data_IF_656857887527
#
_entry.id   IF_656857887527
#
_cell.length_a   1.000
_cell.length_b   1.000
_cell.length_c   1.000
_cell.angle_alpha   90.00
_cell.angle_beta   90.00
_cell.angle_gamma   90.00
#
_symmetry.space_group_name_H-M   'P 1'
#
loop_
_entity.id
_entity.type
_entity.pdbx_description
1 polymer ?
#
# COMPACT_ATOMS: atom_id res chain seq x y z
N UNK A 1 -15.37 -16.33 -0.58
CA UNK A 1 -15.26 -16.54 -2.07
C UNK A 1 -14.16 -17.52 -2.88
N UNK A 2 -14.67 -18.33 -3.23
CA UNK A 2 -13.25 -19.46 -3.78
C UNK A 2 -13.12 -19.18 -4.72
N UNK A 3 -11.73 -18.72 -5.03
CA UNK A 3 -10.83 -18.04 -6.26
C UNK A 3 -10.06 -19.58 -6.49
N UNK A 4 -9.82 -19.75 -8.04
CA UNK A 4 -8.99 -20.66 -8.89
C UNK A 4 -7.71 -19.92 -8.88
N UNK A 5 -6.83 -21.33 -8.58
CA UNK A 5 -5.21 -20.32 -8.14
C UNK A 5 -5.11 -19.46 -9.84
N UNK A 6 -5.38 -19.71 -11.13
CA UNK A 6 -5.88 -19.31 -12.44
C UNK A 6 -6.26 -17.60 -11.99
N UNK A 7 -7.36 -17.86 -11.24
CA UNK A 7 -8.26 -16.53 -11.19
C UNK A 7 -7.62 -16.13 -10.40
N UNK A 8 -6.93 -15.94 -9.14
CA UNK A 8 -5.67 -15.40 -8.20
C UNK A 8 -4.53 -14.84 -9.05
N UNK A 9 -3.90 -15.56 -10.24
CA UNK A 9 -2.93 -15.39 -10.71
C UNK A 9 -3.06 -14.45 -11.90
N UNK A 10 -4.34 -14.29 -12.65
CA UNK A 10 -4.86 -13.65 -13.20
C UNK A 10 -5.11 -11.99 -12.95
N UNK A 11 -5.84 -11.98 -11.51
CA UNK A 11 -5.71 -10.44 -10.82
C UNK A 11 -4.68 -10.36 -10.36
N UNK A 12 -3.66 -11.34 -9.95
CA UNK A 12 -2.46 -10.55 -9.11
C UNK A 12 -1.67 -9.54 -10.29
N UNK A 13 -1.60 -10.67 -11.80
CA UNK A 13 -0.21 -10.13 -13.10
C UNK A 13 -1.46 -9.10 -13.30
N UNK A 14 -2.38 -8.73 -13.48
CA UNK A 14 -3.30 -7.65 -13.75
C UNK A 14 -3.35 -6.35 -12.85
N UNK A 15 -2.75 -6.55 -11.05
CA UNK A 15 -3.06 -5.76 -10.43
C UNK A 15 -4.30 -5.21 -9.91
N UNK A 16 -5.02 -6.32 -9.71
CA UNK A 16 -6.64 -6.13 -9.17
C UNK A 16 -6.57 -6.65 -7.69
N UNK A 17 -6.75 -6.29 -6.74
CA UNK A 17 -6.89 -6.42 -5.62
C UNK A 17 -8.07 -7.38 -5.39
N UNK A 18 -8.24 -8.48 -4.82
CA UNK A 18 -9.17 -9.16 -4.70
C UNK A 18 -10.44 -8.86 -3.85
N UNK A 19 -10.17 -7.76 -2.94
CA UNK A 19 -11.15 -7.16 -2.35
C UNK A 19 -12.54 -6.02 -3.61
N UNK A 20 -11.51 -6.13 -5.02
CA UNK A 20 -11.81 -5.45 -5.98
C UNK A 20 -13.71 -6.05 -6.47
N UNK A 21 -13.16 -7.58 -6.40
CA UNK A 21 -13.39 -9.07 -6.69
C UNK A 21 -15.02 -8.62 -5.96
N UNK A 22 -16.65 -9.03 -6.41
CA UNK A 22 -17.59 -9.38 -6.02
C UNK A 22 -17.51 -10.95 -6.14
N UNK A 23 -18.31 -11.73 -5.28
CA UNK A 23 -18.64 -12.74 -5.67
C UNK A 23 -20.36 -13.19 -5.56
N UNK A 24 -20.59 -12.95 -7.26
CA UNK A 24 -21.77 -13.35 -7.61
C UNK A 24 -22.58 -14.76 -8.28
N UNK A 25 -21.70 -15.75 -7.73
CA UNK A 25 -22.07 -17.02 -7.87
C UNK A 25 -23.66 -16.89 -7.53
N UNK A 26 -23.81 -16.88 -6.21
CA UNK A 26 -25.44 -16.84 -6.30
C UNK A 26 -26.92 -15.71 -6.53
N UNK A 27 -26.07 -14.74 -7.44
CA UNK A 27 -26.71 -13.74 -7.68
C UNK A 27 -27.37 -13.82 -9.13
N UNK A 28 -28.26 -13.31 -9.76
CA UNK A 28 -28.45 -12.71 -11.24
C UNK A 28 -27.62 -11.36 -11.14
N UNK A 29 -27.74 -11.29 -12.82
CA UNK A 29 -26.79 -9.95 -13.30
C UNK A 29 -27.20 -9.02 -12.66
N UNK A 30 -28.69 -8.80 -12.93
CA UNK A 30 -28.74 -7.40 -12.44
C UNK A 30 -28.49 -7.20 -11.06
N UNK A 31 -28.72 -7.58 -10.03
CA UNK A 31 -28.64 -7.75 -8.38
C UNK A 31 -27.19 -7.30 -8.14
N UNK A 32 -26.17 -7.73 -9.13
CA UNK A 32 -24.94 -8.16 -8.90
C UNK A 32 -24.80 -6.79 -9.26
N UNK A 33 -25.10 -6.03 -10.46
CA UNK A 33 -24.98 -4.46 -10.72
C UNK A 33 -25.10 -3.46 -9.31
N UNK A 34 -26.13 -4.10 -9.18
CA UNK A 34 -26.79 -2.99 -8.34
C UNK A 34 -25.69 -3.06 -6.58
N UNK A 35 -25.40 -4.02 -6.82
CA UNK A 35 -24.65 -4.42 -5.05
C UNK A 35 -23.13 -3.61 -5.48
N UNK A 36 -22.72 -4.52 -6.43
CA UNK A 36 -21.23 -4.25 -6.71
C UNK A 36 -20.96 -2.50 -6.83
N UNK A 37 -22.76 -2.12 -7.34
CA UNK A 37 -22.25 -0.07 -7.16
C UNK A 37 -22.20 -0.18 -5.81
N UNK A 38 -23.28 -0.46 -4.80
CA UNK A 38 -23.22 -0.24 -3.22
C UNK A 38 -21.86 -0.47 -2.53
N UNK A 39 -21.86 -1.47 -2.90
CA UNK A 39 -20.19 -2.12 -2.18
C UNK A 39 -18.79 -1.70 -3.02
N UNK A 40 -18.99 -0.96 -3.58
CA UNK A 40 -17.51 -0.51 -4.46
C UNK A 40 -16.75 -1.10 -4.99
N UNK A 41 -17.87 -2.22 -5.45
CA UNK A 41 -16.62 -3.42 -6.61
C UNK A 41 -16.21 -3.63 -8.08
N UNK A 42 -15.65 -3.59 -8.64
CA UNK A 42 -15.24 -3.43 -9.72
C UNK A 42 -15.45 -4.32 -10.89
N UNK A 43 -15.13 -5.68 -10.30
CA UNK A 43 -15.32 -6.80 -11.18
C UNK A 43 -15.96 -8.19 -10.38
N UNK A 44 -16.49 -8.87 -11.19
CA UNK A 44 -17.28 -9.83 -10.64
C UNK A 44 -17.13 -11.35 -10.85
N UNK A 45 -16.60 -12.18 -10.05
CA UNK A 45 -16.74 -13.58 -9.91
C UNK A 45 -18.18 -14.09 -10.49
N UNK A 46 -18.90 -14.29 -12.18
CA UNK A 46 -19.75 -14.64 -12.38
C UNK A 46 -20.10 -15.78 -13.30
N UNK A 47 -21.31 -16.28 -13.96
CA UNK A 47 -21.14 -16.92 -15.03
C UNK A 47 -20.24 -17.34 -15.92
N UNK A 48 -20.24 -18.28 -15.73
CA UNK A 48 -19.10 -18.88 -17.51
C UNK A 48 -19.29 -17.52 -18.75
N UNK A 49 -18.11 -16.98 -19.47
CA UNK A 49 -18.04 -16.27 -20.55
C UNK A 49 -18.04 -17.80 -21.81
N UNK A 50 -18.27 -17.58 -22.88
CA UNK A 50 -17.68 -18.58 -23.95
C UNK A 50 -16.83 -19.47 -23.75
N UNK A 51 -15.64 -18.86 -23.15
CA UNK A 51 -14.11 -19.62 -23.20
C UNK A 51 -14.18 -20.23 -21.78
N UNK A 52 -15.27 -20.21 -20.65
CA UNK A 52 -15.09 -20.57 -19.85
C UNK A 52 -14.67 -19.96 -18.50
N UNK A 53 -14.40 -19.03 -18.65
CA UNK A 53 -13.51 -18.12 -17.69
C UNK A 53 -15.21 -17.13 -17.14
N UNK A 54 -14.91 -16.77 -15.48
CA UNK A 54 -15.85 -16.44 -14.42
C UNK A 54 -15.87 -14.90 -14.62
N UNK A 55 -14.62 -14.07 -14.69
CA UNK A 55 -14.19 -12.89 -14.00
C UNK A 55 -14.71 -11.96 -15.32
N UNK A 56 -15.84 -10.81 -14.87
CA UNK A 56 -16.19 -10.00 -15.73
C UNK A 56 -16.29 -8.93 -15.15
N UNK A 57 -16.85 -7.54 -15.40
CA UNK A 57 -16.88 -6.36 -15.24
C UNK A 57 -18.48 -6.65 -14.73
N UNK A 58 -18.88 -5.21 -14.13
CA UNK A 58 -19.87 -4.96 -13.62
C UNK A 58 -21.02 -5.30 -14.69
N UNK A 59 -20.53 -4.46 -16.14
CA UNK A 59 -21.45 -4.80 -17.43
C UNK A 59 -21.73 -6.30 -17.86
N UNK A 60 -21.32 -6.96 -17.16
CA UNK A 60 -20.77 -8.53 -17.72
C UNK A 60 -19.83 -9.07 -18.79
N UNK A 61 -18.97 -7.85 -18.99
CA UNK A 61 -18.18 -8.43 -20.16
C UNK A 61 -16.86 -9.37 -19.26
N UNK A 62 -16.00 -10.34 -20.10
CA UNK A 62 -15.20 -11.03 -19.53
C UNK A 62 -13.58 -10.26 -19.48
N UNK A 63 -13.45 -10.12 -18.51
CA UNK A 63 -11.59 -9.60 -18.15
C UNK A 63 -10.73 -10.22 -18.88
N UNK A 64 -11.24 -11.47 -18.87
CA UNK A 64 -9.62 -13.14 -19.03
C UNK A 64 -9.79 -12.53 -20.72
N UNK A 65 -10.38 -12.75 -21.14
CA UNK A 65 -10.98 -12.73 -22.91
C UNK A 65 -10.65 -10.80 -23.53
N UNK A 66 -10.44 -10.21 -22.37
CA UNK A 66 -10.43 -9.15 -22.94
C UNK A 66 -9.82 -7.96 -21.38
N UNK A 67 -8.80 -8.28 -21.37
CA UNK A 67 -7.52 -7.01 -20.54
C UNK A 67 -7.57 -5.68 -20.62
N UNK A 68 -8.70 -4.88 -21.77
CA UNK A 68 -8.46 -3.61 -21.96
C UNK A 68 -9.54 -3.03 -21.38
N UNK A 69 -10.60 -4.06 -20.54
CA UNK A 69 -11.64 -3.50 -19.93
C UNK A 69 -11.27 -3.50 -18.56
N UNK A 70 -10.07 -3.76 -18.37
CA UNK A 70 -9.37 -3.61 -16.65
C UNK A 70 -8.84 -2.43 -16.87
N UNK A 71 -8.44 -1.89 -17.85
CA UNK A 71 -7.68 -0.21 -18.16
C UNK A 71 -8.94 0.90 -17.89
N UNK A 72 -10.13 0.52 -18.23
CA UNK A 72 -11.38 1.82 -17.77
C UNK A 72 -11.30 1.90 -16.10
N UNK A 73 -10.66 0.50 -15.32
CA UNK A 73 -10.41 0.48 -13.36
C UNK A 73 -9.35 1.03 -13.44
N UNK A 74 -8.19 0.92 -14.15
CA UNK A 74 -6.75 1.64 -13.78
C UNK A 74 -7.04 2.99 -14.02
N UNK A 75 -7.79 3.53 -14.96
CA UNK A 75 -8.13 5.11 -15.14
C UNK A 75 -8.38 5.83 -14.22
N UNK A 76 -9.47 4.74 -13.54
CA UNK A 76 -10.26 5.86 -12.54
C UNK A 76 -9.92 5.94 -11.58
N UNK A 77 -8.72 5.02 -11.06
CA UNK A 77 -7.68 5.11 -9.69
C UNK A 77 -6.22 5.66 -9.89
N UNK A 78 -5.66 5.91 -11.01
CA UNK A 78 -4.60 6.70 -11.11
C UNK A 78 -4.63 7.58 -9.99
N UNK A 79 -5.12 8.91 -9.60
CA UNK A 79 -4.78 10.09 -8.28
C UNK A 79 -5.60 9.90 -7.36
N UNK A 80 -5.18 8.89 -6.23
CA UNK A 80 -5.73 8.87 -4.87
C UNK A 80 -4.57 8.46 -4.08
N UNK A 81 -5.15 8.47 -2.92
CA UNK A 81 -4.36 8.57 -1.29
C UNK A 81 -4.55 6.78 -1.08
N UNK A 82 -3.18 6.45 -0.80
CA UNK A 82 -2.84 4.57 -0.05
C UNK A 82 -2.81 5.18 1.26
N UNK A 83 -3.96 4.33 2.17
CA UNK A 83 -3.70 4.98 3.52
C UNK A 83 -3.94 3.45 4.02
N UNK A 84 -3.51 3.94 5.65
CA UNK A 84 -3.62 3.35 6.82
C UNK A 84 -4.55 3.23 7.91
N UNK A 85 -5.70 2.39 8.31
CA UNK A 85 -6.42 2.87 8.95
C UNK A 85 -5.88 2.24 10.41
N UNK A 86 -6.57 2.49 11.28
CA UNK A 86 -6.00 1.89 12.73
C UNK A 86 -7.81 1.85 13.57
N UNK A 87 -7.65 0.31 14.05
CA UNK A 87 -8.97 0.22 15.38
C UNK A 87 -8.10 0.32 16.11
N UNK A 88 -7.96 1.53 17.58
CA UNK A 88 -7.80 1.41 18.45
C UNK A 88 -7.98 0.35 19.54
N UNK A 89 -9.03 -0.04 19.64
CA UNK A 89 -9.80 -1.55 20.43
C UNK A 89 -9.67 -2.85 19.85
N UNK A 90 -9.73 -3.08 18.10
CA UNK A 90 -9.00 -4.11 17.93
C UNK A 90 -7.84 -4.45 17.45
N UNK A 91 -6.96 -3.61 17.63
CA UNK A 91 -5.79 -3.06 17.45
C UNK A 91 -5.40 -4.05 15.92
N UNK A 92 -6.41 -3.72 14.69
CA UNK A 92 -6.15 -3.80 13.42
C UNK A 92 -6.25 -2.82 12.45
N UNK A 93 -4.96 -3.19 11.80
CA UNK A 93 -4.66 -2.20 10.49
C UNK A 93 -5.43 -2.45 9.67
N UNK A 94 -5.84 -1.50 8.99
CA UNK A 94 -6.98 -1.36 7.38
C UNK A 94 -5.71 -0.93 6.33
N UNK A 95 -5.42 -1.14 5.01
CA UNK A 95 -4.86 -1.16 3.69
C UNK A 95 -5.92 -0.67 3.21
N UNK A 96 -6.21 0.77 2.37
CA UNK A 96 -6.87 0.98 1.24
C UNK A 96 -6.24 1.92 0.87
N UNK A 97 -7.13 2.58 -0.79
CA UNK A 97 -6.79 3.32 -1.39
C UNK A 97 -8.45 4.67 -1.31
N UNK A 98 -7.97 5.91 -1.45
CA UNK A 98 -9.26 6.81 -1.29
C UNK A 98 -9.16 8.01 -2.14
N UNK A 99 -9.55 8.65 -3.25
CA UNK A 99 -10.09 9.70 -3.21
C UNK A 99 -9.69 11.22 -2.41
N UNK A 100 -10.85 10.63 -1.67
CA UNK A 100 -11.14 11.29 -0.39
C UNK A 100 -10.56 10.56 1.19
N UNK A 101 -10.06 10.99 1.74
CA UNK A 101 -9.48 10.51 2.95
C UNK A 101 -10.58 10.67 4.01
N UNK A 102 -10.85 11.93 4.10
CA UNK A 102 -11.85 12.26 5.44
C UNK A 102 -13.45 11.32 5.06
N UNK A 103 -14.08 11.27 3.77
CA UNK A 103 -15.41 10.77 3.65
C UNK A 103 -14.52 9.17 3.75
N UNK A 104 -13.66 8.41 3.48
CA UNK A 104 -13.32 7.29 3.64
C UNK A 104 -13.32 6.67 4.76
N UNK A 105 -12.95 7.41 6.09
CA UNK A 105 -13.00 7.27 7.21
C UNK A 105 -14.27 7.45 8.17
N UNK A 106 -15.13 8.34 7.59
CA UNK A 106 -16.19 8.57 7.97
C UNK A 106 -17.07 6.81 7.58
N UNK A 107 -16.68 6.84 6.24
CA UNK A 107 -17.75 5.59 5.56
C UNK A 107 -17.09 4.10 6.36
N UNK A 108 -15.67 4.22 6.81
CA UNK A 108 -15.20 2.84 7.66
C UNK A 108 -16.22 2.59 8.48
N UNK A 109 -16.20 3.87 9.44
CA UNK A 109 -16.91 3.86 10.52
C UNK A 109 -18.45 3.58 10.41
N UNK A 110 -19.09 4.13 9.67
CA UNK A 110 -20.73 3.97 9.27
C UNK A 110 -21.03 2.55 8.95
N UNK A 111 -19.99 2.04 8.19
CA UNK A 111 -20.33 -0.06 7.23
C UNK A 111 -19.64 -0.59 8.76
N UNK A 112 -19.24 -0.30 9.48
CA UNK A 112 -18.28 -1.31 10.62
C UNK A 112 -17.62 -2.02 9.86
N UNK A 113 -16.54 -1.40 9.43
CA UNK A 113 -15.80 -2.36 8.64
C UNK A 113 -14.99 -3.06 9.32
N UNK A 114 -15.26 -4.82 8.71
CA UNK A 114 -14.05 -5.59 9.54
C UNK A 114 -15.11 -5.29 11.64
N UNK A 115 -16.15 -5.44 11.54
CA UNK A 115 -16.98 -5.23 12.88
C UNK A 115 -16.76 -3.86 13.51
N UNK A 116 -15.53 -2.86 13.16
CA UNK A 116 -15.20 -1.84 14.16
C UNK A 116 -15.59 -0.45 13.68
N UNK A 117 -15.72 0.10 14.32
CA UNK A 117 -16.25 1.23 14.42
C UNK A 117 -15.43 2.99 14.87
N UNK A 118 -14.59 2.40 14.96
CA UNK A 118 -13.01 3.31 15.55
C UNK A 118 -11.56 3.44 14.80
N UNK A 119 -12.50 2.93 13.96
CA UNK A 119 -11.26 3.60 12.73
C UNK A 119 -10.66 5.21 12.01
N UNK A 120 -9.39 5.23 12.48
CA UNK A 120 -8.99 6.72 12.53
C UNK A 120 -7.41 5.72 11.49
N UNK A 121 -7.69 6.86 10.12
CA UNK A 121 -6.59 7.44 9.23
C UNK A 121 -5.36 7.50 9.45
N UNK A 122 -4.39 6.69 9.96
CA UNK A 122 -3.35 7.41 10.62
C UNK A 122 -2.43 8.07 9.86
N UNK A 123 -2.02 7.18 8.61
CA UNK A 123 -1.19 7.47 7.47
C UNK A 123 -1.71 7.79 6.04
N UNK A 124 -1.20 8.60 5.27
CA UNK A 124 -1.77 7.86 3.75
C UNK A 124 -0.23 8.97 2.77
N UNK A 125 -0.55 8.53 1.68
CA UNK A 125 0.54 8.71 0.90
C UNK A 125 -0.15 9.13 -0.78
N UNK A 126 -0.62 10.38 -1.38
CA UNK A 126 -0.87 10.86 -2.35
C UNK A 126 -0.03 10.23 -3.68
N UNK A 127 -0.52 9.44 -4.77
CA UNK A 127 0.14 8.70 -5.46
C UNK A 127 -0.89 8.85 -6.87
N UNK A 128 -0.05 9.05 -7.92
CA UNK A 128 -0.85 8.20 -9.25
C UNK A 128 -0.52 6.92 -9.16
N UNK A 129 -1.31 6.04 -9.38
CA UNK A 129 -1.46 4.94 -9.96
C UNK A 129 -1.52 3.98 -8.67
N UNK A 130 -2.40 4.59 -7.37
CA UNK A 130 -2.58 4.19 -6.18
C UNK A 130 -3.11 2.57 -5.91
N UNK A 131 -4.05 2.22 -6.96
CA UNK A 131 -3.87 0.73 -7.20
C UNK A 131 -3.07 -0.44 -7.19
N UNK A 132 -1.90 -0.01 -8.12
CA UNK A 132 -0.87 -0.67 -7.65
C UNK A 132 0.08 -0.41 -6.47
N UNK A 133 0.11 0.99 -5.76
CA UNK A 133 1.00 0.60 -4.54
C UNK A 133 0.05 -0.19 -3.63
N UNK A 134 -1.30 0.09 -3.25
CA UNK A 134 -1.75 -0.86 -2.50
C UNK A 134 -1.42 -2.11 -2.43
N UNK A 135 -1.23 -2.93 -4.12
CA UNK A 135 -1.52 -4.23 -4.24
C UNK A 135 -0.25 -4.68 -3.45
N UNK A 136 0.94 -4.29 -3.69
CA UNK A 136 2.49 -4.35 -3.24
C UNK A 136 2.25 -4.13 -1.64
N UNK A 137 1.90 -3.39 -1.60
CA UNK A 137 1.75 -2.96 0.20
C UNK A 137 1.02 -4.84 1.12
N UNK A 138 0.18 -4.79 0.24
CA UNK A 138 -1.02 -5.58 0.65
C UNK A 138 0.40 -7.34 0.38
N UNK A 139 1.37 -7.36 -0.79
CA UNK A 139 1.91 -8.59 -0.32
C UNK A 139 3.18 -8.09 0.57
N UNK A 140 3.65 -7.37 0.63
CA UNK A 140 4.91 -6.85 1.85
C UNK A 140 4.26 -7.08 3.37
N UNK A 141 2.70 -7.00 3.48
CA UNK A 141 1.85 -7.67 4.77
C UNK A 141 1.34 -8.73 4.54
N UNK A 142 1.30 -9.79 4.05
CA UNK A 142 0.96 -10.74 3.48
C UNK A 142 0.86 -11.70 4.94
N UNK A 143 1.99 -11.99 5.15
CA UNK A 143 2.36 -12.58 6.28
C UNK A 143 1.36 -12.15 7.64
N UNK A 144 1.09 -10.84 8.11
CA UNK A 144 -0.05 -10.21 8.82
C UNK A 144 -1.70 -10.31 8.10
N UNK A 145 -1.44 -10.66 7.48
CA UNK A 145 -3.29 -10.79 6.66
C UNK A 145 -4.60 -11.62 8.13
N UNK A 146 -5.73 -11.13 8.14
CA UNK A 146 -6.44 -11.85 8.95
C UNK A 146 -7.58 -11.45 8.13
N UNK A 147 -7.93 -12.03 7.81
CA UNK A 147 -9.19 -12.91 6.89
C UNK A 147 -10.46 -13.60 7.19
N UNK A 148 -10.54 -13.75 8.99
CA UNK A 148 -11.10 -14.01 9.98
C UNK A 148 -12.55 -13.42 10.03
N UNK A 149 -12.08 -12.04 9.56
CA UNK A 149 -12.80 -10.53 9.87
C UNK A 149 -14.07 -10.38 8.47
N UNK A 150 -14.94 -9.79 9.34
CA UNK A 150 -15.89 -9.65 8.20
C UNK A 150 -16.77 -8.38 8.68
N UNK A 151 -17.66 -7.71 7.83
CA UNK A 151 -18.37 -6.59 7.84
C UNK A 151 -19.78 -6.90 6.95
N UNK A 152 -21.04 -6.19 7.54
CA UNK A 152 -22.17 -6.51 6.97
C UNK A 152 -22.48 -4.43 5.87
N UNK A 153 -22.73 -4.74 4.72
CA UNK A 153 -23.44 -3.61 3.78
C UNK A 153 -24.34 -4.30 2.96
N UNK A 154 -24.93 -3.60 3.31
CA UNK A 154 -26.46 -3.84 2.14
C UNK A 154 -27.50 -5.25 2.60
N UNK A 155 -27.04 -5.43 3.76
CA UNK A 155 -27.22 -6.65 4.60
C UNK A 155 -26.67 -8.15 4.43
N UNK A 156 -25.94 -7.89 3.26
CA UNK A 156 -24.66 -8.83 3.15
C UNK A 156 -23.60 -9.34 3.93
N UNK A 157 -22.82 -10.28 4.91
CA UNK A 157 -21.14 -10.15 5.16
C UNK A 157 -20.65 -10.38 4.52
N UNK A 158 -19.44 -9.58 4.10
CA UNK A 158 -18.32 -9.56 3.40
C UNK A 158 -17.27 -9.84 4.15
N UNK A 159 -16.34 -10.48 3.48
CA UNK A 159 -15.04 -10.96 4.13
C UNK A 159 -13.99 -9.97 3.43
N UNK A 160 -12.98 -9.30 4.98
CA UNK A 160 -12.37 -8.31 4.89
C UNK A 160 -11.04 -9.19 4.18
N UNK A 161 -10.43 -8.59 3.45
CA UNK A 161 -9.01 -9.41 2.61
C UNK A 161 -7.92 -8.18 2.89
N UNK A 162 -8.61 -6.55 3.37
CA UNK A 162 -7.68 -5.72 3.74
C UNK A 162 -7.12 -5.49 5.03
N UNK A 163 -7.14 -6.38 5.71
CA UNK A 163 -7.07 -6.29 7.65
C UNK A 163 -5.94 -7.15 7.62
N UNK A 164 -4.89 -6.56 8.48
CA UNK A 164 -3.84 -6.82 9.17
C UNK A 164 -3.67 -6.69 10.84
N UNK A 165 -3.10 -7.57 11.16
CA UNK A 165 -2.31 -7.62 12.28
C UNK A 165 -0.83 -7.10 12.62
N UNK A 166 -0.12 -6.21 12.64
CA UNK A 166 0.98 -5.67 13.08
C UNK A 166 0.92 -4.98 13.74
N UNK A 167 1.90 -4.28 14.21
CA UNK A 167 2.10 -2.64 14.68
C UNK A 167 2.35 -1.74 13.82
N UNK A 168 1.87 -0.90 14.12
CA UNK A 168 2.08 0.20 13.29
C UNK A 168 3.25 1.24 12.17
N UNK A 169 4.43 0.99 13.03
CA UNK A 169 5.35 1.19 12.04
C UNK A 169 5.67 0.42 11.11
N UNK A 170 5.10 -0.70 11.14
CA UNK A 170 5.41 -1.60 10.40
C UNK A 170 5.19 -1.46 8.92
N UNK A 171 3.69 -1.06 9.28
CA UNK A 171 2.73 -1.02 8.26
C UNK A 171 3.22 0.16 7.23
N UNK A 172 3.72 1.50 8.25
CA UNK A 172 4.04 2.76 7.96
C UNK A 172 5.19 2.50 7.04
N UNK A 173 5.98 1.86 7.66
CA UNK A 173 8.00 1.57 6.76
C UNK A 173 7.65 0.89 5.88
N UNK A 174 6.91 0.31 5.70
CA UNK A 174 6.17 -0.60 4.56
C UNK A 174 6.34 0.14 3.22
N UNK A 175 4.64 1.06 3.54
CA UNK A 175 4.67 1.62 2.54
C UNK A 175 5.40 3.43 2.34
N UNK A 176 6.27 3.08 3.08
CA UNK A 176 7.14 4.49 2.75
C UNK A 176 8.29 4.04 2.28
N UNK A 177 8.67 2.43 1.87
CA UNK A 177 10.00 1.71 1.79
C UNK A 177 9.48 1.23 0.06
N UNK A 178 8.29 1.33 -0.03
CA UNK A 178 7.49 0.91 -1.56
C UNK A 178 7.72 2.40 -2.53
N UNK A 179 7.19 3.52 -1.77
CA UNK A 179 6.60 4.69 -2.00
C UNK A 179 8.67 5.26 -2.41
N UNK A 180 9.36 5.17 -1.61
CA UNK A 180 10.98 5.73 -1.84
C UNK A 180 11.59 4.50 -3.16
N UNK A 181 11.24 2.95 -2.77
CA UNK A 181 11.88 2.60 -3.76
C UNK A 181 11.82 2.33 -5.20
N UNK A 182 10.54 3.04 -5.21
CA UNK A 182 9.79 3.17 -6.49
C UNK A 182 9.74 4.74 -6.83
N UNK A 183 10.37 5.92 -6.75
CA UNK A 183 10.33 6.92 -6.34
C UNK A 183 10.10 7.20 -8.09
N UNK A 184 10.87 7.28 -8.79
CA UNK A 184 10.79 7.41 -10.33
C UNK A 184 9.70 7.03 -11.07
N UNK A 185 8.38 6.28 -10.29
CA UNK A 185 7.23 5.46 -10.39
C UNK A 185 6.23 6.46 -10.26
N UNK A 186 6.29 6.99 -8.97
CA UNK A 186 5.58 7.85 -8.38
C UNK A 186 6.08 9.07 -8.04
N UNK A 187 6.09 9.66 -9.41
CA UNK A 187 6.81 11.71 -9.43
C UNK A 187 5.59 12.26 -8.61
N UNK A 188 5.78 13.21 -7.65
CA UNK A 188 4.69 13.86 -6.52
C UNK A 188 4.18 12.96 -5.49
N UNK A 189 4.68 12.11 -5.04
CA UNK A 189 4.00 11.15 -3.97
C UNK A 189 4.44 12.27 -2.39
N UNK A 190 3.27 12.67 -1.95
CA UNK A 190 3.24 13.17 -0.85
C UNK A 190 2.54 12.35 0.74
N UNK A 191 3.68 12.07 1.61
CA UNK A 191 3.32 11.55 2.83
C UNK A 191 2.73 12.85 3.89
N UNK A 192 1.79 12.25 4.60
CA UNK A 192 1.28 12.92 5.49
C UNK A 192 0.29 11.65 6.56
N UNK A 193 1.41 12.04 7.94
CA UNK A 193 1.07 11.10 9.27
C UNK A 193 0.32 12.10 9.75
N UNK A 194 -0.75 11.39 10.87
CA UNK A 194 -1.56 11.76 11.37
C UNK A 194 -1.38 11.66 13.18
N UNK A 195 -0.96 12.18 14.23
CA UNK A 195 -0.89 12.15 15.25
C UNK A 195 -2.25 10.94 15.95
N UNK A 196 -2.18 10.09 16.66
CA UNK A 196 -3.31 9.43 17.11
C UNK A 196 -3.47 9.88 18.39
N UNK A 197 -4.38 10.44 19.00
CA UNK A 197 -4.70 11.71 19.98
C UNK A 197 -5.42 10.44 21.16
N UNK A 198 -4.13 9.53 21.78
CA UNK A 198 -4.56 8.98 22.62
C UNK A 198 -5.03 9.78 24.51
N UNK A 199 -6.55 9.52 24.89
CA UNK A 199 -6.79 9.62 25.83
C UNK A 199 -8.15 8.48 26.14
N UNK A 200 -7.30 7.23 27.06
CA UNK A 200 -7.92 6.78 27.61
C UNK A 200 -8.62 7.50 28.85
N UNK A 201 -9.70 7.67 28.71
CA UNK A 201 -11.12 7.47 29.59
C UNK A 201 -10.91 6.41 30.46
N UNK A 202 -10.50 5.94 31.21
CA UNK A 202 -10.69 5.08 32.62
C UNK A 202 -12.22 5.63 33.47
N UNK A 203 -13.47 4.85 33.21
CA UNK A 203 -14.32 5.25 33.93
C UNK A 203 -14.47 4.66 35.13
N UNK A 204 -14.35 6.03 36.09
CA UNK A 204 -14.61 5.86 37.31
C UNK A 204 -15.94 6.63 37.77
N UNK A 205 -17.02 6.05 38.28
CA UNK A 205 -18.20 6.86 39.06
C UNK A 205 -17.98 7.91 39.98
N UNK A 206 -19.39 8.69 40.20
CA UNK A 206 -19.95 9.23 41.06
C UNK A 206 -19.64 11.10 41.30
N UNK A 207 -20.33 11.24 40.93
CA UNK A 207 -21.10 12.64 42.06
C UNK A 207 -20.41 14.17 41.81
N UNK A 208 -21.07 14.78 41.42
CA UNK A 208 -21.52 16.43 42.00
C UNK A 208 -20.49 17.28 42.16
N UNK A 209 -20.93 18.89 41.59
CA UNK A 209 -20.70 19.90 42.37
C UNK A 209 -19.80 20.93 42.06
N UNK A 210 -20.01 21.98 41.17
CA UNK A 210 -19.39 23.49 41.64
C UNK A 210 -18.02 23.65 40.73
N UNK A 211 -17.92 24.99 40.38
CA UNK A 211 -16.82 25.88 40.23
C UNK A 211 -15.80 26.03 41.28
N UNK A 212 -15.08 26.23 40.09
CA UNK A 212 -14.14 27.24 40.60
C UNK A 212 -12.68 27.12 39.42
N UNK A 213 -11.73 28.70 39.26
CA UNK A 213 -11.47 28.88 38.60
C UNK A 213 -9.97 29.03 38.82
N UNK A 214 -9.04 28.80 37.53
CA UNK A 214 -7.52 29.49 37.92
C UNK A 214 -6.49 28.37 38.00
N UNK A 215 -5.91 27.54 37.50
CA UNK A 215 -4.10 27.72 37.60
C UNK A 215 -4.02 27.48 36.55
N UNK A 216 -2.93 27.91 35.66
CA UNK A 216 -2.02 27.92 34.03
C UNK A 216 -0.36 27.74 34.78
N UNK A 217 -0.31 26.49 35.47
CA UNK A 217 1.17 26.09 35.08
C UNK A 217 1.22 24.54 35.56
N UNK A 218 1.51 23.29 35.06
CA UNK A 218 2.60 23.17 34.58
C UNK A 218 2.63 23.10 33.05
N UNK A 219 3.18 23.37 31.94
CA UNK A 219 3.38 23.04 30.37
C UNK A 219 4.85 22.22 30.77
N UNK A 220 4.76 21.08 31.36
CA UNK A 220 6.38 20.44 30.95
C UNK A 220 6.35 19.96 29.44
N UNK A 221 7.25 20.83 28.85
CA UNK A 221 7.63 20.88 27.26
C UNK A 221 8.37 19.30 27.19
N UNK A 222 7.43 18.41 26.37
CA UNK A 222 8.38 17.45 25.83
C UNK A 222 9.45 18.05 24.56
N UNK A 223 10.92 17.84 24.63
CA UNK A 223 11.55 18.04 23.81
C UNK A 223 12.16 16.99 22.96
N UNK A 224 11.66 16.07 23.07
CA UNK A 224 12.07 15.17 22.49
C UNK A 224 11.68 14.70 21.01
N UNK A 225 10.34 15.01 20.52
CA UNK A 225 10.02 14.34 19.15
C UNK A 225 10.30 15.15 18.02
N UNK A 226 11.34 16.11 18.09
CA UNK A 226 11.31 16.78 17.09
C UNK A 226 12.78 17.09 16.63
N UNK A 227 13.37 15.92 17.83
CA UNK A 227 14.81 15.08 18.13
C UNK A 227 15.05 14.11 17.32
N UNK A 228 13.88 13.26 17.31
CA UNK A 228 13.45 12.16 16.75
C UNK A 228 13.25 12.17 15.28
N UNK A 229 12.32 12.99 14.90
CA UNK A 229 12.32 13.10 13.17
C UNK A 229 13.19 13.99 12.97
N UNK A 230 14.04 14.76 13.11
CA UNK A 230 15.07 15.28 12.52
C UNK A 230 16.34 14.02 12.49
N UNK A 231 16.70 13.28 13.56
CA UNK A 231 17.23 11.87 13.34
C UNK A 231 17.11 10.81 12.44
N UNK A 232 15.49 10.72 11.67
CA UNK A 232 15.04 9.52 11.28
C UNK A 232 15.29 10.56 9.84
N UNK A 233 15.13 11.65 9.21
CA UNK A 233 15.40 12.56 8.18
C UNK A 233 17.04 12.70 7.71
N UNK A 234 17.83 12.79 8.95
CA UNK A 234 19.53 12.68 8.58
C UNK A 234 19.81 11.26 8.32
N UNK A 235 19.04 10.18 8.71
CA UNK A 235 19.27 9.09 8.68
C UNK A 235 19.15 8.41 7.64
N UNK A 236 17.66 8.91 7.06
CA UNK A 236 17.52 8.86 5.56
C UNK A 236 18.67 9.56 4.42
N UNK A 237 18.81 10.73 4.75
CA UNK A 237 19.90 11.87 3.96
C UNK A 237 21.26 11.09 4.27
N UNK A 238 21.45 10.04 5.30
CA UNK A 238 23.11 9.18 5.23
C UNK A 238 23.12 8.42 4.49
N UNK A 239 21.71 7.56 4.71
CA UNK A 239 21.53 6.04 3.91
C UNK A 239 21.45 6.30 2.28
N UNK A 240 20.67 7.71 1.70
CA UNK A 240 20.83 8.03 0.58
C UNK A 240 22.26 8.59 -0.13
N UNK A 241 23.23 9.13 0.87
CA UNK A 241 24.10 9.75 0.93
C UNK A 241 25.80 8.24 0.37
N UNK A 242 25.13 7.36 1.35
CA UNK A 242 25.92 6.20 1.42
C UNK A 242 25.91 5.78 0.31
N UNK A 243 24.24 5.44 -0.26
CA UNK A 243 24.45 4.36 -1.92
C UNK A 243 24.47 5.09 -2.65
N UNK A 244 24.87 6.66 -3.00
CA UNK A 244 25.88 7.63 -3.62
C UNK A 244 27.20 7.13 -3.84
N UNK A 245 28.06 7.29 -3.17
CA UNK A 245 29.11 7.10 -2.26
C UNK A 245 29.47 5.37 -3.17
N UNK A 246 28.44 4.63 -2.54
CA UNK A 246 28.75 3.17 -2.94
C UNK A 246 28.30 2.81 -4.91
N UNK A 247 27.53 3.75 -5.18
CA UNK A 247 27.39 3.69 -6.65
C UNK A 247 28.64 4.42 -7.33
N UNK A 248 28.83 5.25 -6.96
CA UNK A 248 30.56 6.08 -6.84
C UNK A 248 31.84 4.85 -6.93
N UNK A 249 31.59 4.23 -5.85
CA UNK A 249 32.44 3.11 -5.62
C UNK A 249 32.64 2.24 -6.52
N UNK A 250 31.54 1.42 -7.23
CA UNK A 250 31.42 0.80 -8.14
C UNK A 250 31.92 0.72 -9.13
N UNK A 251 31.03 2.28 -9.76
CA UNK A 251 31.94 3.10 -11.37
C UNK A 251 33.42 3.14 -11.15
N UNK A 252 34.19 3.78 -9.99
CA UNK A 252 35.35 4.05 -10.13
C UNK A 252 36.11 2.43 -10.47
N UNK A 253 35.46 1.34 -9.58
CA UNK A 253 36.13 0.26 -9.69
C UNK A 253 36.16 -0.52 -10.92
N UNK A 254 34.86 -0.45 -11.74
CA UNK A 254 34.85 -0.71 -13.35
C UNK A 254 35.74 0.09 -14.15
N UNK A 255 35.97 1.56 -14.00
CA UNK A 255 36.70 1.99 -14.55
C UNK A 255 38.14 1.99 -14.62
N UNK A 256 38.57 1.22 -13.27
CA UNK A 256 40.15 1.09 -13.25
C UNK A 256 40.38 -0.39 -13.92
N UNK A 257 39.32 -1.04 -13.63
CA UNK A 257 39.41 -2.77 -13.98
C UNK A 257 39.00 -2.58 -15.71
N UNK A 258 38.81 -1.67 -16.13
CA UNK A 258 38.18 -1.29 -17.97
C UNK A 258 39.98 -0.89 -18.33
N UNK A 259 40.33 -0.04 -17.62
CA UNK A 259 41.49 0.56 -18.03
C UNK A 259 42.63 -0.26 -17.65
N UNK A 260 42.88 -0.85 -16.75
CA UNK A 260 44.03 -2.11 -16.28
C UNK A 260 43.92 -3.26 -17.55
N UNK A 261 42.98 -3.99 -17.59
CA UNK A 261 42.39 -4.70 -18.70
C UNK A 261 42.76 -4.10 -20.05
N UNK A 262 42.55 -2.59 -20.64
CA UNK A 262 42.89 -2.31 -21.65
C UNK A 262 44.64 -1.93 -21.72
N UNK A 263 45.10 -1.78 -21.00
CA UNK A 263 46.70 -1.88 -21.00
C UNK A 263 46.77 -2.95 -21.33
N UNK A 264 46.54 -4.28 -20.26
CA UNK A 264 47.24 -5.64 -20.29
C UNK A 264 47.15 -6.22 -22.14
N UNK A 265 46.01 -5.89 -22.53
CA UNK A 265 45.97 -6.03 -24.19
C UNK A 265 47.11 -5.82 -25.01
N UNK A 266 47.21 -4.00 -24.46
CA UNK A 266 48.05 -3.32 -25.05
C UNK A 266 49.50 -3.80 -24.93
N UNK A 267 49.63 -4.50 -23.53
CA UNK A 267 51.40 -5.05 -23.40
C UNK A 267 51.34 -6.08 -24.13
N UNK A 268 50.05 -7.39 -24.14
CA UNK A 268 50.31 -8.55 -24.98
C UNK A 268 50.47 -7.78 -26.35
N UNK A 269 50.43 -6.81 -26.98
CA UNK A 269 50.66 -6.60 -28.36
C UNK A 269 51.34 -5.70 -28.78
N UNK A 270 52.29 -5.34 -28.03
CA UNK A 270 53.59 -4.67 -27.95
C UNK A 270 54.93 -6.25 -27.74
N UNK A 271 54.36 -6.82 -27.04
CA UNK A 271 55.13 -8.26 -26.89
C UNK A 271 55.27 -9.30 -28.12
N UNK A 272 53.69 -9.20 -28.57
CA UNK A 272 53.76 -9.88 -29.79
C UNK A 272 54.79 -9.21 -31.02
N UNK A 273 54.51 -7.74 -30.98
CA UNK A 273 55.31 -6.85 -32.00
C UNK A 273 56.60 -7.00 -31.91
N UNK A 274 57.52 -7.26 -30.88
CA UNK A 274 58.75 -6.71 -30.51
C UNK A 274 58.97 -8.69 -30.65
N UNK A 275 58.71 -9.80 -30.94
CA UNK A 275 58.60 -10.78 -30.90
C UNK A 275 58.78 -10.90 -32.59
N UNK A 276 58.12 -10.15 -33.46
CA UNK A 276 57.82 -10.62 -34.34
C UNK A 276 59.17 -9.73 -35.17
N UNK A 277 59.53 -8.86 -34.65
CA UNK A 277 60.87 -7.65 -34.88
C UNK A 277 62.09 -8.59 -34.63
N UNK A 278 62.61 -9.23 -33.59
CA UNK A 278 63.66 -9.61 -33.46
C UNK A 278 63.78 -11.35 -33.65
N UNK A 279 62.96 -11.80 -34.12
CA UNK A 279 62.90 -13.04 -35.78
C UNK A 279 63.12 -12.86 -36.67
#
# INVERSE_FOLDING_TARGET
MNLSNEQKKFLESNQIPISMVFDGTEHNLNECKLEMKSLDKYFLLGTKCKNGHFLRTRSGHCIQCDTSRIAYYKRHYMDAHVYIAISQISKLLKVGFAKNIVKREKSLNDTEYGGMKDWKIVHYVSVGNAGRLEVELHKKLANYSCNEYSYYKSGKKQVCYELFQCERNIAEDALDSIVLTWGDYFPNSIFKTVPVSGKNKIAKGETNTSSNKVDKSQVEEFPNVIKEKSKVMALGEERAFRRKVNLLSILITVVVYSLFFGLLIYFEKIVHFLQDRYK
#
